data_IF_592036251300
#
_entry.id   IF_592036251300
#
_cell.length_a   1.000
_cell.length_b   1.000
_cell.length_c   1.000
_cell.angle_alpha   90.00
_cell.angle_beta   90.00
_cell.angle_gamma   90.00
#
_symmetry.space_group_name_H-M   'P 1'
#
loop_
_entity.id
_entity.type
_entity.pdbx_description
1 polymer ?
#
# COMPACT_ATOMS: atom_id res chain seq x y z
N UNK A 1 -1.35 -13.72 29.06
CA UNK A 1 -1.96 -12.64 29.64
C UNK A 1 -1.18 -11.39 29.01
N UNK A 2 -1.37 -10.70 28.02
CA UNK A 2 -1.18 -9.19 28.00
C UNK A 2 -0.27 -8.32 28.98
N UNK A 3 -0.86 -8.21 29.93
CA UNK A 3 -0.03 -7.61 31.07
C UNK A 3 1.26 -7.85 31.88
N UNK A 4 1.28 -9.43 31.84
CA UNK A 4 2.94 -10.15 32.57
C UNK A 4 3.35 -9.70 31.07
N UNK A 5 3.38 -10.51 30.06
CA UNK A 5 3.99 -10.21 29.12
C UNK A 5 4.23 -8.50 28.65
N UNK A 6 3.74 -7.39 29.20
CA UNK A 6 4.05 -6.08 28.69
C UNK A 6 5.17 -6.32 29.73
N UNK A 7 5.07 -6.10 30.92
CA UNK A 7 5.51 -6.02 31.80
C UNK A 7 7.12 -6.78 31.97
N UNK A 8 7.11 -7.80 31.49
CA UNK A 8 8.47 -8.62 31.16
C UNK A 8 9.10 -7.90 29.75
N UNK A 9 8.60 -7.70 28.62
CA UNK A 9 9.09 -7.08 27.87
C UNK A 9 9.59 -5.90 28.12
N UNK A 10 9.05 -4.64 28.41
CA UNK A 10 9.01 -3.19 28.51
C UNK A 10 9.90 -2.81 30.48
N UNK A 11 11.17 -2.47 30.41
CA UNK A 11 11.61 -2.09 31.74
C UNK A 11 11.12 -0.49 31.92
N UNK A 12 9.63 -0.27 32.00
CA UNK A 12 8.93 1.04 32.05
C UNK A 12 8.32 1.21 32.78
N UNK A 13 7.58 2.27 34.00
CA UNK A 13 6.26 2.31 34.60
C UNK A 13 5.06 2.05 34.28
N UNK A 14 4.86 0.66 33.47
CA UNK A 14 3.39 0.77 33.01
C UNK A 14 2.15 1.66 33.37
N UNK A 15 2.50 1.77 34.61
CA UNK A 15 1.30 3.14 35.32
C UNK A 15 0.85 4.45 34.73
N UNK A 16 2.44 4.76 34.11
CA UNK A 16 2.30 5.81 32.58
C UNK A 16 2.07 5.44 31.40
N UNK A 17 2.09 3.91 31.08
CA UNK A 17 1.44 4.00 29.59
C UNK A 17 0.22 3.73 29.39
N UNK A 18 -0.08 4.83 28.99
CA UNK A 18 -1.73 4.42 28.51
C UNK A 18 -2.37 3.49 28.14
N UNK A 19 -1.93 2.53 27.09
CA UNK A 19 -1.89 1.70 26.43
C UNK A 19 -2.49 0.25 27.18
N UNK A 20 -1.39 0.33 28.31
CA UNK A 20 -1.52 -0.35 29.29
C UNK A 20 -2.60 -0.51 30.38
N UNK A 21 -3.06 0.90 30.13
CA UNK A 21 -4.63 1.32 31.43
C UNK A 21 -5.29 0.88 30.74
N UNK A 22 -5.51 1.10 29.45
CA UNK A 22 -6.76 0.69 28.80
C UNK A 22 -7.15 -0.08 28.60
N UNK A 23 -5.76 -1.01 28.19
CA UNK A 23 -6.46 -2.36 27.80
C UNK A 23 -6.48 -3.26 29.20
N UNK A 24 -5.77 -2.88 30.19
CA UNK A 24 -6.56 -2.99 31.75
C UNK A 24 -7.55 -3.23 32.68
N UNK A 25 -8.02 -2.35 31.80
CA UNK A 25 -9.25 -1.58 32.13
C UNK A 25 -10.85 -2.82 30.91
N UNK A 26 -10.49 -2.86 29.91
CA UNK A 26 -10.88 -3.72 28.88
C UNK A 26 -11.46 -2.44 27.68
N UNK A 27 -10.85 -1.43 27.84
CA UNK A 27 -10.49 -0.43 26.35
C UNK A 27 -9.33 -0.64 25.32
N UNK A 28 -10.16 -0.71 24.24
CA UNK A 28 -9.09 -1.01 23.28
C UNK A 28 -8.88 0.24 22.28
N UNK A 29 -7.60 0.97 22.84
CA UNK A 29 -7.10 1.42 22.20
C UNK A 29 -6.87 1.94 20.64
N UNK A 30 -6.94 2.71 20.34
CA UNK A 30 -6.03 2.84 18.67
C UNK A 30 -4.40 2.86 19.12
N UNK A 31 -3.92 1.50 17.87
CA UNK A 31 -2.52 0.88 17.59
C UNK A 31 -2.11 -0.02 18.80
N UNK A 32 -3.26 -0.74 19.23
CA UNK A 32 -2.78 -1.87 19.67
C UNK A 32 -2.59 -2.99 19.06
N UNK A 33 -2.56 -2.87 17.64
CA UNK A 33 -1.86 -3.66 16.46
C UNK A 33 -0.35 -3.36 16.51
N UNK A 34 0.25 -2.36 16.90
CA UNK A 34 1.84 -2.56 17.30
C UNK A 34 2.27 -3.31 18.39
N UNK A 35 1.13 -4.56 19.32
CA UNK A 35 1.60 -4.44 20.60
C UNK A 35 1.19 -6.41 20.29
N UNK A 36 0.85 -6.48 18.81
CA UNK A 36 0.22 -7.82 18.57
C UNK A 36 0.85 -9.08 19.03
N UNK A 37 2.26 -9.08 19.09
CA UNK A 37 3.19 -10.44 19.96
C UNK A 37 2.71 -10.26 21.14
N UNK A 38 2.85 -9.30 21.84
CA UNK A 38 1.82 -9.71 23.38
C UNK A 38 0.89 -10.24 23.39
N UNK A 39 -0.09 -10.30 22.98
CA UNK A 39 -1.66 -11.09 22.62
C UNK A 39 -1.85 -12.50 22.67
N UNK A 40 -0.48 -12.96 21.00
CA UNK A 40 -0.08 -14.47 20.92
C UNK A 40 0.94 -14.84 21.02
N UNK A 41 1.03 -15.93 21.08
CA UNK A 41 2.45 -16.90 21.05
C UNK A 41 2.96 -16.90 19.78
N UNK A 42 2.17 -16.92 19.01
CA UNK A 42 3.16 -16.77 17.45
C UNK A 42 1.65 -15.93 16.82
N UNK A 43 2.89 -15.38 15.40
CA UNK A 43 1.81 -14.31 14.93
C UNK A 43 2.10 -14.89 13.50
N UNK A 44 0.75 -14.48 12.63
CA UNK A 44 0.78 -15.65 11.01
C UNK A 44 1.13 -14.33 10.57
N UNK A 45 1.47 -14.21 9.24
CA UNK A 45 1.89 -13.09 8.55
C UNK A 45 0.59 -13.72 7.38
N UNK A 46 0.72 -12.40 6.46
CA UNK A 46 -0.47 -12.94 5.26
C UNK A 46 -0.27 -13.95 4.40
N UNK A 47 1.27 -14.67 4.10
CA UNK A 47 1.87 -15.64 3.49
C UNK A 47 0.58 -16.99 3.81
N UNK A 48 0.71 -16.94 5.03
CA UNK A 48 -0.01 -18.40 6.05
C UNK A 48 -1.05 -18.27 5.40
N UNK A 49 -1.55 -17.48 4.91
CA UNK A 49 -3.23 -17.22 4.71
C UNK A 49 -3.36 -17.75 2.89
N UNK A 50 -2.81 -17.79 2.41
CA UNK A 50 -2.42 -18.28 0.79
C UNK A 50 -2.64 -18.97 0.57
N UNK A 51 -3.74 -19.46 -0.02
CA UNK A 51 -3.69 -20.95 -1.15
C UNK A 51 -2.28 -21.08 -1.80
N UNK A 52 -2.40 -22.76 -1.87
CA UNK A 52 -0.83 -22.79 -2.53
C UNK A 52 -0.90 -22.72 -4.47
N UNK A 53 -2.28 -22.37 -5.02
CA UNK A 53 -2.45 -21.99 -6.35
C UNK A 53 -2.64 -20.86 -6.33
N UNK A 54 -2.34 -19.84 -5.52
CA UNK A 54 -2.07 -18.40 -5.55
C UNK A 54 -1.25 -18.04 -6.22
N UNK A 55 -1.41 -17.05 -7.59
CA UNK A 55 -0.84 -16.24 -8.28
C UNK A 55 -0.50 -15.11 -7.83
N UNK A 56 0.92 -14.80 -7.82
CA UNK A 56 1.76 -13.12 -7.21
C UNK A 56 1.95 -12.21 -8.93
N UNK A 57 1.20 -11.73 -8.37
CA UNK A 57 1.70 -10.07 -9.45
C UNK A 57 2.92 -9.31 -8.72
N UNK A 58 3.91 -9.13 -9.35
CA UNK A 58 5.17 -8.12 -8.81
C UNK A 58 4.76 -7.40 -9.87
N UNK A 59 5.14 -5.80 -9.30
CA UNK A 59 4.95 -4.35 -10.15
C UNK A 59 6.59 -4.07 -10.34
N UNK A 60 6.90 -3.01 -10.84
CA UNK A 60 8.14 -2.38 -11.08
C UNK A 60 8.08 -1.71 -9.78
N UNK A 61 9.56 -1.84 -9.02
CA UNK A 61 9.67 -0.97 -8.01
C UNK A 61 9.43 -1.12 -6.50
N UNK A 62 9.01 -2.56 -6.42
CA UNK A 62 8.33 -3.43 -5.69
C UNK A 62 9.36 -3.69 -4.70
N UNK A 63 10.89 -4.10 -4.94
CA UNK A 63 12.06 -4.16 -3.97
C UNK A 63 12.22 -3.13 -3.05
N UNK A 64 12.30 -1.57 -4.11
CA UNK A 64 13.09 -0.10 -3.62
C UNK A 64 11.82 0.32 -2.74
N UNK A 65 10.53 0.10 -2.91
CA UNK A 65 9.71 0.41 -1.89
C UNK A 65 9.64 -0.52 -0.34
N UNK A 66 10.04 -1.49 -0.45
CA UNK A 66 9.88 -2.30 0.18
C UNK A 66 10.96 -1.88 1.50
N UNK A 67 12.24 -1.96 0.43
CA UNK A 67 13.66 -1.38 1.09
C UNK A 67 13.50 0.30 1.97
N UNK A 68 12.74 1.12 1.22
CA UNK A 68 12.82 2.45 1.44
C UNK A 68 11.66 2.10 3.13
N UNK A 69 10.51 0.89 2.83
CA UNK A 69 9.58 1.40 3.81
C UNK A 69 10.31 0.64 5.20
N UNK A 70 11.22 -0.33 5.21
CA UNK A 70 11.84 -1.05 6.38
C UNK A 70 12.95 0.69 7.05
N UNK A 71 13.07 1.22 5.87
CA UNK A 71 14.47 2.03 6.39
C UNK A 71 13.34 3.27 6.99
N UNK A 72 12.25 3.90 6.64
CA UNK A 72 11.30 4.62 7.44
C UNK A 72 11.06 4.27 8.81
N UNK A 73 10.83 2.60 8.64
CA UNK A 73 10.36 1.81 10.00
C UNK A 73 11.22 2.18 11.05
N UNK A 74 12.51 1.61 11.04
CA UNK A 74 13.42 1.63 11.98
C UNK A 74 14.10 3.30 11.96
N UNK A 75 13.87 3.92 11.25
CA UNK A 75 13.79 5.64 11.95
C UNK A 75 12.88 5.75 12.54
N UNK A 76 11.80 5.81 12.36
CA UNK A 76 11.03 5.80 13.33
C UNK A 76 10.77 5.44 14.94
N UNK A 77 11.18 4.24 14.59
CA UNK A 77 12.01 3.00 15.62
C UNK A 77 12.56 3.65 16.53
N UNK A 78 14.18 4.62 15.96
CA UNK A 78 15.08 4.53 16.56
C UNK A 78 14.52 6.12 17.23
N UNK A 79 14.07 7.34 16.42
CA UNK A 79 13.32 8.49 16.86
C UNK A 79 12.65 8.02 18.48
N UNK A 80 11.54 7.09 18.46
CA UNK A 80 10.69 6.76 19.63
C UNK A 80 11.29 5.93 20.44
N UNK A 81 12.36 4.66 20.06
CA UNK A 81 12.61 3.93 21.43
C UNK A 81 12.72 4.30 23.10
N UNK A 82 12.82 5.43 22.81
CA UNK A 82 13.63 6.18 24.14
C UNK A 82 11.76 6.62 25.07
N UNK A 83 11.04 6.30 24.55
CA UNK A 83 9.59 6.76 25.25
C UNK A 83 8.88 6.05 26.01
N UNK A 84 9.26 6.51 27.50
CA UNK A 84 8.78 5.87 28.59
C UNK A 84 7.38 5.32 28.71
N UNK A 85 6.26 6.21 27.85
CA UNK A 85 4.99 6.35 27.95
C UNK A 85 4.50 5.46 27.10
N UNK A 86 4.95 5.34 25.85
CA UNK A 86 4.32 4.63 24.16
C UNK A 86 5.88 3.49 24.06
N UNK A 87 6.03 3.09 24.50
CA UNK A 87 7.43 1.80 24.54
C UNK A 87 6.79 0.74 23.38
N UNK A 88 7.78 1.00 22.62
CA UNK A 88 7.85 0.47 21.11
C UNK A 88 8.28 -1.39 20.75
N UNK A 89 7.34 -1.86 20.09
CA UNK A 89 8.26 -3.45 19.74
C UNK A 89 9.19 -3.11 18.99
N UNK A 90 10.16 -4.09 18.65
CA UNK A 90 11.18 -3.97 17.62
C UNK A 90 10.33 -3.93 16.38
N UNK A 91 10.92 -3.60 15.24
CA UNK A 91 10.38 -3.76 13.44
C UNK A 91 10.44 -4.96 13.30
N UNK A 92 11.48 -5.70 13.82
CA UNK A 92 11.57 -7.48 13.77
C UNK A 92 10.51 -8.61 13.82
N UNK A 93 9.76 -7.56 15.19
CA UNK A 93 8.73 -8.54 15.79
C UNK A 93 7.13 -8.19 15.07
N UNK A 94 7.44 -6.98 14.01
CA UNK A 94 6.17 -6.85 13.90
C UNK A 94 5.92 -6.81 12.18
N UNK A 95 7.37 -6.43 11.34
CA UNK A 95 7.10 -6.99 10.17
C UNK A 95 8.30 -7.95 9.70
N UNK A 96 7.85 -8.16 8.23
CA UNK A 96 9.17 -9.09 7.73
C UNK A 96 10.07 -8.06 7.34
N UNK A 97 11.24 -8.92 7.65
CA UNK A 97 12.14 -8.40 6.70
C UNK A 97 11.78 -8.59 5.20
N UNK A 98 12.50 -7.34 4.26
CA UNK A 98 12.48 -7.68 3.37
C UNK A 98 12.65 -8.92 2.74
N UNK A 99 14.31 -9.13 2.88
CA UNK A 99 14.71 -10.94 2.53
C UNK A 99 13.73 -12.06 2.72
N UNK A 100 12.80 -12.15 3.70
CA UNK A 100 11.85 -12.60 4.07
C UNK A 100 10.41 -12.88 3.24
N UNK A 101 10.40 -11.79 3.43
CA UNK A 101 9.11 -11.29 2.25
C UNK A 101 9.11 -11.49 1.05
N UNK A 102 10.18 -11.45 0.31
CA UNK A 102 10.50 -11.98 -1.04
C UNK A 102 10.98 -13.53 -1.16
N UNK A 103 11.91 -13.91 -0.10
CA UNK A 103 12.11 -15.24 -0.15
C UNK A 103 10.23 -16.24 0.05
N UNK A 104 9.84 -15.90 0.83
CA UNK A 104 8.63 -16.32 0.77
C UNK A 104 7.43 -16.30 -0.20
N UNK A 105 7.76 -15.27 -0.85
CA UNK A 105 6.95 -15.21 -2.17
C UNK A 105 7.70 -15.76 -3.16
N UNK A 106 8.65 -16.79 -3.39
CA UNK A 106 9.00 -17.68 -4.18
C UNK A 106 8.41 -19.29 -3.75
N UNK A 107 7.67 -19.12 -2.95
CA UNK A 107 6.82 -20.52 -2.46
C UNK A 107 5.41 -20.73 -3.81
N UNK A 108 4.97 -19.35 -5.10
CA UNK A 108 4.03 -19.15 -5.59
C UNK A 108 4.45 -18.46 -6.62
N UNK A 109 4.24 -19.13 -7.88
CA UNK A 109 3.66 -18.64 -9.27
C UNK A 109 3.81 -17.57 -9.22
N UNK A 110 4.62 -16.69 -9.91
CA UNK A 110 4.91 -15.29 -9.89
C UNK A 110 4.69 -14.89 -11.54
N UNK A 111 4.37 -13.94 -11.43
CA UNK A 111 4.15 -13.23 -13.07
C UNK A 111 5.05 -11.38 -12.52
N UNK A 112 6.00 -11.26 -13.06
CA UNK A 112 6.55 -10.13 -13.04
C UNK A 112 6.10 -9.08 -14.03
N UNK A 113 5.69 -7.77 -13.65
CA UNK A 113 5.43 -6.87 -14.72
C UNK A 113 6.37 -5.63 -14.68
N UNK A 114 6.73 -5.23 -15.77
CA UNK A 114 8.36 -4.72 -16.14
C UNK A 114 7.72 -3.86 -17.71
N UNK A 115 8.46 -2.61 -17.41
CA UNK A 115 8.66 -1.74 -18.10
C UNK A 115 9.81 -1.50 -19.25
N UNK A 116 10.39 -2.56 -19.13
CA UNK A 116 11.88 -3.08 -19.97
C UNK A 116 11.11 -3.67 -21.18
N UNK A 117 12.18 -3.54 -22.06
CA UNK A 117 11.88 -3.50 -23.28
C UNK A 117 12.78 -5.23 -23.69
N UNK A 118 11.97 -6.35 -23.00
CA UNK A 118 12.94 -7.89 -23.40
C UNK A 118 12.36 -8.03 -24.38
N UNK A 119 13.53 -8.46 -25.14
CA UNK A 119 13.35 -9.36 -26.35
C UNK A 119 12.45 -10.69 -26.10
N UNK A 120 10.96 -10.90 -27.23
CA UNK A 120 10.31 -12.11 -27.03
C UNK A 120 11.51 -13.39 -26.60
N UNK A 121 11.18 -14.03 -25.63
CA UNK A 121 11.53 -15.48 -25.39
C UNK A 121 10.36 -16.59 -24.36
N UNK A 122 11.30 -17.27 -23.79
CA UNK A 122 10.25 -18.76 -23.42
C UNK A 122 10.14 -18.19 -22.21
N UNK A 123 8.91 -17.57 -21.59
CA UNK A 123 8.12 -17.30 -20.30
C UNK A 123 8.16 -15.82 -20.26
N UNK A 124 8.10 -15.26 -21.26
CA UNK A 124 7.81 -13.40 -21.23
C UNK A 124 6.93 -13.34 -22.33
N UNK A 125 5.89 -12.53 -21.98
CA UNK A 125 4.80 -11.90 -23.24
C UNK A 125 5.20 -10.67 -23.20
N UNK A 126 5.34 -9.80 -24.46
CA UNK A 126 5.12 -8.35 -24.41
C UNK A 126 3.71 -8.06 -24.71
N UNK A 127 3.46 -7.39 -24.50
CA UNK A 127 2.24 -6.48 -24.87
C UNK A 127 2.31 -5.42 -25.58
N UNK A 128 1.33 -5.35 -26.46
CA UNK A 128 1.53 -4.19 -26.83
C UNK A 128 0.76 -2.64 -26.78
N UNK A 129 1.49 -2.46 -25.82
CA UNK A 129 1.18 -1.11 -25.16
C UNK A 129 1.76 0.22 -25.93
N UNK A 130 0.85 0.69 -26.18
CA UNK A 130 1.11 2.51 -25.98
C UNK A 130 1.43 3.33 -25.44
N UNK A 131 1.84 4.45 -25.51
CA UNK A 131 1.93 5.53 -24.64
C UNK A 131 0.89 6.49 -24.70
N UNK A 132 0.27 6.67 -23.41
CA UNK A 132 -0.92 7.82 -23.82
C UNK A 132 -0.93 8.67 -24.57
N UNK A 133 -1.69 9.22 -24.86
CA UNK A 133 -1.85 10.77 -26.23
C UNK A 133 -1.79 11.61 -24.58
N UNK A 134 -1.19 13.37 -25.13
CA UNK A 134 -1.11 13.77 -24.21
C UNK A 134 -2.64 14.65 -23.84
N UNK A 135 -3.12 14.48 -23.01
CA UNK A 135 -4.67 14.40 -22.31
C UNK A 135 -4.76 15.44 -21.55
N UNK A 136 -3.57 16.09 -20.46
CA UNK A 136 -3.41 16.68 -20.00
C UNK A 136 -4.07 18.74 -20.00
N UNK A 137 -5.24 18.62 -18.93
CA UNK A 137 -6.36 19.91 -18.75
C UNK A 137 -5.23 21.05 -18.96
N UNK A 138 -5.63 21.92 -20.23
CA UNK A 138 -5.17 23.17 -20.37
C UNK A 138 -6.13 24.16 -19.73
N UNK A 139 -6.19 24.48 -19.05
CA UNK A 139 -6.81 25.32 -17.97
C UNK A 139 -6.85 27.03 -18.33
N UNK A 140 -5.75 27.23 -19.13
CA UNK A 140 -5.64 28.77 -19.52
C UNK A 140 -6.41 28.61 -21.09
N UNK A 141 -6.45 27.55 -21.39
CA UNK A 141 -6.84 27.30 -22.70
C UNK A 141 -9.14 27.65 -23.03
N UNK A 142 -9.45 28.18 -23.71
CA UNK A 142 -11.20 28.36 -24.11
C UNK A 142 -11.68 27.10 -23.65
N UNK A 143 -10.98 26.22 -23.86
CA UNK A 143 -11.57 25.22 -23.57
C UNK A 143 -10.46 23.53 -23.44
N UNK A 144 -10.66 23.81 -21.65
CA UNK A 144 -9.66 22.75 -21.06
C UNK A 144 -9.56 21.58 -21.53
N UNK A 145 -10.92 20.69 -21.89
CA UNK A 145 -10.61 19.51 -22.50
C UNK A 145 -10.77 19.16 -23.57
N UNK A 146 -10.61 20.27 -24.23
CA UNK A 146 -10.63 20.10 -25.73
C UNK A 146 -9.76 18.41 -26.48
N UNK A 147 -8.69 18.05 -25.71
CA UNK A 147 -7.67 16.71 -25.97
C UNK A 147 -8.34 15.46 -25.95
N UNK A 148 -8.83 16.03 -24.37
CA UNK A 148 -9.67 14.36 -24.07
C UNK A 148 -10.50 14.43 -24.62
N UNK A 149 -11.81 15.38 -25.04
CA UNK A 149 -12.99 15.21 -25.92
C UNK A 149 -12.52 14.66 -27.27
N UNK A 150 -11.85 15.04 -27.72
CA UNK A 150 -11.21 14.84 -29.10
C UNK A 150 -11.14 12.97 -29.02
N UNK A 151 -10.03 12.55 -27.95
CA UNK A 151 -9.71 11.90 -27.88
C UNK A 151 -11.04 10.16 -27.53
N UNK A 152 -11.86 10.49 -26.82
CA UNK A 152 -12.82 10.26 -26.40
C UNK A 152 -13.71 9.78 -28.04
N UNK A 153 -13.94 10.79 -28.80
CA UNK A 153 -14.85 11.14 -30.12
C UNK A 153 -14.07 10.13 -31.02
N UNK A 154 -13.00 10.11 -31.01
CA UNK A 154 -11.74 9.18 -32.18
C UNK A 154 -11.68 7.59 -31.75
N UNK A 155 -12.06 7.37 -30.28
CA UNK A 155 -11.40 6.07 -29.83
C UNK A 155 -12.36 5.08 -29.80
N UNK A 156 -12.60 4.00 -30.54
CA UNK A 156 -13.30 2.69 -31.15
C UNK A 156 -13.48 2.05 -30.02
N UNK A 157 -13.02 1.70 -28.78
CA UNK A 157 -13.16 1.06 -27.38
C UNK A 157 -13.91 1.87 -26.52
N UNK A 158 -13.67 0.78 -25.31
CA UNK A 158 -14.58 1.28 -24.45
C UNK A 158 -13.32 2.11 -23.24
N UNK A 159 -13.26 3.41 -22.79
CA UNK A 159 -12.83 4.14 -22.41
C UNK A 159 -12.81 4.08 -20.54
N UNK A 160 -12.16 3.80 -19.56
CA UNK A 160 -12.14 3.38 -17.92
C UNK A 160 -11.64 4.95 -17.35
N UNK A 161 -12.15 5.65 -16.80
CA UNK A 161 -11.09 6.52 -16.04
C UNK A 161 -10.70 5.87 -14.63
N UNK A 162 -9.70 6.03 -14.62
CA UNK A 162 -9.15 5.59 -12.80
C UNK A 162 -8.56 6.74 -12.11
N UNK A 163 -9.19 7.42 -10.76
CA UNK A 163 -8.15 8.27 -10.14
C UNK A 163 -8.07 7.41 -8.65
N UNK A 164 -7.01 7.78 -8.14
CA UNK A 164 -6.74 7.41 -6.65
C UNK A 164 -7.53 7.96 -5.42
N UNK A 165 -8.37 8.93 -6.15
CA UNK A 165 -8.89 9.17 -4.93
C UNK A 165 -10.10 10.10 -4.98
N UNK A 166 -11.09 10.44 -4.08
CA UNK A 166 -12.57 11.46 -5.01
C UNK A 166 -11.88 12.65 -4.90
N UNK A 167 -11.21 13.05 -4.52
CA UNK A 167 -10.52 14.02 -4.09
C UNK A 167 -9.81 14.73 -5.51
N UNK A 168 -8.49 13.51 -6.00
CA UNK A 168 -7.97 13.45 -7.08
C UNK A 168 -9.57 13.69 -8.09
N UNK A 169 -10.61 12.95 -8.29
CA UNK A 169 -11.32 13.20 -9.05
C UNK A 169 -12.03 14.65 -9.20
N UNK A 170 -12.56 15.06 -8.53
CA UNK A 170 -13.26 16.30 -8.37
C UNK A 170 -11.94 17.33 -9.06
N UNK A 171 -10.87 17.13 -8.32
CA UNK A 171 -9.13 18.20 -8.63
C UNK A 171 -8.99 18.19 -10.12
N UNK A 172 -9.59 16.52 -10.78
CA UNK A 172 -9.04 16.70 -12.30
C UNK A 172 -10.07 16.84 -13.04
N UNK A 173 -11.32 17.24 -12.69
CA UNK A 173 -12.41 17.29 -13.47
C UNK A 173 -13.31 18.41 -12.85
N UNK A 174 -14.13 19.10 -13.27
CA UNK A 174 -15.34 20.56 -12.58
C UNK A 174 -16.55 19.16 -12.29
N UNK A 175 -16.71 18.77 -11.07
CA UNK A 175 -18.15 18.14 -10.37
C UNK A 175 -18.93 17.77 -11.16
N UNK A 176 -20.18 18.04 -11.08
CA UNK A 176 -21.50 17.25 -12.03
C UNK A 176 -21.38 17.32 -13.44
N UNK A 177 -20.86 18.89 -14.20
CA UNK A 177 -20.65 18.68 -15.19
C UNK A 177 -19.45 17.79 -16.20
N UNK A 178 -18.64 16.82 -15.55
CA UNK A 178 -18.48 16.11 -15.86
C UNK A 178 -18.87 14.39 -15.95
N UNK A 179 -19.55 13.99 -15.16
CA UNK A 179 -20.25 12.99 -15.23
C UNK A 179 -21.56 13.40 -16.12
N UNK A 180 -21.93 14.46 -15.96
CA UNK A 180 -23.20 14.42 -17.23
C UNK A 180 -22.71 14.37 -18.68
N UNK A 181 -21.62 14.97 -19.24
CA UNK A 181 -20.80 15.06 -20.09
C UNK A 181 -20.28 14.00 -20.29
N UNK A 182 -19.71 12.77 -19.60
CA UNK A 182 -19.47 11.53 -19.84
C UNK A 182 -20.45 10.73 -20.40
N UNK A 183 -21.91 11.07 -19.46
CA UNK A 183 -23.04 10.28 -19.82
C UNK A 183 -23.55 10.70 -21.06
N UNK A 184 -23.56 12.18 -21.59
CA UNK A 184 -24.05 12.47 -23.24
C UNK A 184 -22.95 12.50 -23.78
N UNK A 185 -21.96 11.60 -23.83
CA UNK A 185 -20.73 11.31 -24.74
C UNK A 185 -21.71 9.29 -24.72
N UNK A 186 -21.86 8.94 -24.55
CA UNK A 186 -21.96 7.43 -23.75
C UNK A 186 -23.40 6.64 -25.03
#
# INVERSE_FOLDING_TARGET
DFRGRFRERFDVDFRRCPIYQDLSTGITPAGIEYYLPLFFEESATLFDYLPQDTQVFSLPGIEQAAEQFWKDVRNRYEDRRGDIERPLMPPSELFLPVEDCFGRLKNWPRVVVSQEDLEPGVGHTRFNAQSLPDLAIQSKAGEPLAALRRFIENYPGRILFCAESAGRRAAGVPGEAFDQRLRDLA
#
